data_IF_771247026271
#
_entry.id   IF_771247026271
#
_cell.length_a   1.000
_cell.length_b   1.000
_cell.length_c   1.000
_cell.angle_alpha   90.00
_cell.angle_beta   90.00
_cell.angle_gamma   90.00
#
_symmetry.space_group_name_H-M   'P 1'
#
loop_
_entity.id
_entity.type
_entity.pdbx_description
1 polymer ?
#
# COMPACT_ATOMS: atom_id res chain seq x y z
N UNK A 1 4.35 6.22 -21.54
CA UNK A 1 3.84 7.39 -21.32
C UNK A 1 2.89 7.69 -22.24
N UNK A 2 1.93 8.51 -22.18
CA UNK A 2 1.03 9.10 -22.72
C UNK A 2 0.59 10.90 -22.37
N UNK A 3 0.20 11.81 -23.24
CA UNK A 3 -0.60 12.94 -22.60
C UNK A 3 -1.92 13.09 -22.21
N UNK A 4 -2.37 13.59 -21.30
CA UNK A 4 -3.67 13.21 -20.63
C UNK A 4 -4.79 13.20 -21.95
N UNK A 5 -4.80 13.84 -22.95
CA UNK A 5 -5.49 13.88 -24.08
C UNK A 5 -5.49 12.64 -24.91
N UNK A 6 -4.76 11.17 -24.82
CA UNK A 6 -4.53 10.51 -24.89
C UNK A 6 -3.45 10.51 -26.31
N UNK A 7 -3.09 11.61 -26.93
CA UNK A 7 -2.34 11.86 -27.72
C UNK A 7 -0.83 11.35 -27.55
N UNK A 8 0.28 11.40 -28.48
CA UNK A 8 1.23 11.13 -28.50
C UNK A 8 1.50 10.11 -27.50
N UNK A 9 1.34 8.90 -27.34
CA UNK A 9 1.92 7.34 -26.63
C UNK A 9 3.09 7.33 -27.03
N UNK A 10 4.05 7.13 -26.06
CA UNK A 10 5.71 7.10 -25.91
C UNK A 10 5.62 5.35 -25.53
N UNK A 11 6.34 4.70 -25.52
CA UNK A 11 7.55 3.42 -24.54
C UNK A 11 8.47 4.69 -24.05
N UNK A 12 8.53 4.85 -22.43
CA UNK A 12 9.32 5.26 -22.09
C UNK A 12 10.39 4.41 -21.13
N UNK A 13 9.95 3.55 -20.85
CA UNK A 13 11.04 2.57 -19.66
C UNK A 13 10.56 1.12 -20.24
N UNK A 14 11.51 0.34 -20.58
CA UNK A 14 11.99 -0.86 -20.86
C UNK A 14 12.69 -1.65 -21.84
N UNK A 15 12.31 -2.54 -22.24
CA UNK A 15 13.42 -3.34 -23.11
C UNK A 15 13.16 -2.83 -24.57
N UNK A 16 12.33 -2.61 -24.52
CA UNK A 16 12.01 -1.92 -26.13
C UNK A 16 12.69 -0.13 -26.33
N UNK A 17 13.78 0.05 -26.93
CA UNK A 17 14.42 0.88 -26.57
C UNK A 17 15.45 1.45 -28.48
N UNK A 18 15.43 2.47 -27.93
CA UNK A 18 16.01 2.58 -29.23
C UNK A 18 17.92 2.44 -29.37
N UNK A 19 18.54 2.32 -30.79
CA UNK A 19 19.98 1.64 -30.86
C UNK A 19 20.95 3.43 -30.73
N UNK A 20 21.77 3.57 -29.95
CA UNK A 20 22.46 4.44 -29.75
C UNK A 20 23.26 4.27 -30.81
N UNK A 21 23.79 4.81 -32.10
CA UNK A 21 24.57 5.07 -32.84
C UNK A 21 25.81 5.96 -32.84
N UNK A 22 26.96 5.92 -32.76
CA UNK A 22 27.83 6.89 -32.69
C UNK A 22 27.54 8.48 -33.01
N UNK A 23 27.13 9.10 -32.62
CA UNK A 23 26.34 10.23 -32.53
C UNK A 23 26.43 10.30 -30.74
N UNK A 24 26.74 12.15 -30.79
CA UNK A 24 26.64 12.42 -29.53
C UNK A 24 25.20 12.38 -28.89
N UNK A 25 24.35 12.55 -29.55
CA UNK A 25 22.82 12.53 -29.53
C UNK A 25 22.20 11.00 -28.79
N UNK A 26 21.79 11.59 -27.21
CA UNK A 26 21.57 10.34 -25.79
C UNK A 26 20.34 10.23 -26.93
N UNK A 27 19.95 8.85 -26.57
CA UNK A 27 18.83 8.35 -27.34
C UNK A 27 17.99 7.67 -25.73
N UNK A 28 16.92 7.49 -25.84
CA UNK A 28 15.98 6.62 -24.67
C UNK A 28 16.36 5.06 -25.32
N UNK A 29 17.62 4.64 -24.54
CA UNK A 29 17.52 3.14 -25.22
C UNK A 29 17.74 2.03 -24.31
N UNK A 30 17.31 0.94 -24.82
CA UNK A 30 16.27 -0.21 -23.94
C UNK A 30 16.97 -0.54 -22.61
N UNK A 31 16.19 -0.78 -21.56
CA UNK A 31 16.03 -1.22 -20.05
C UNK A 31 15.79 -2.75 -19.61
N UNK A 32 16.76 -3.67 -19.88
CA UNK A 32 16.66 -4.79 -19.19
C UNK A 32 15.96 -5.35 -17.30
N UNK A 33 15.06 -4.80 -17.09
CA UNK A 33 14.43 -5.06 -15.80
C UNK A 33 12.95 -4.40 -15.73
N UNK A 34 12.74 -5.30 -14.17
CA UNK A 34 11.19 -4.61 -14.21
C UNK A 34 10.93 -3.29 -13.71
N UNK A 35 10.26 -2.51 -14.13
CA UNK A 35 10.38 -0.69 -13.97
C UNK A 35 9.55 -0.80 -12.48
N UNK A 36 9.79 0.14 -11.40
CA UNK A 36 7.95 0.86 -11.04
C UNK A 36 8.62 2.35 -11.05
N UNK A 37 7.35 2.82 -10.69
CA UNK A 37 7.88 4.60 -10.39
C UNK A 37 8.03 4.60 -9.06
N UNK A 38 9.05 5.10 -8.30
CA UNK A 38 9.56 5.46 -7.15
C UNK A 38 8.79 7.00 -6.80
N UNK A 39 9.06 8.16 -7.59
CA UNK A 39 8.95 9.16 -7.32
C UNK A 39 8.12 10.24 -8.62
N UNK A 40 6.91 10.36 -8.97
CA UNK A 40 6.20 11.43 -9.82
C UNK A 40 7.49 12.81 -10.03
N UNK A 41 7.89 12.99 -9.07
CA UNK A 41 8.51 14.33 -8.53
C UNK A 41 7.35 15.70 -9.37
N UNK A 42 6.67 15.68 -8.34
CA UNK A 42 5.26 16.68 -8.30
C UNK A 42 5.81 18.17 -8.73
N UNK A 43 6.30 18.37 -8.50
CA UNK A 43 7.29 19.78 -9.07
C UNK A 43 8.36 19.84 -10.08
N UNK A 44 8.32 18.98 -10.76
CA UNK A 44 9.45 18.92 -12.08
C UNK A 44 8.84 17.96 -13.22
N UNK A 45 7.76 18.48 -13.95
CA UNK A 45 6.67 17.96 -14.60
C UNK A 45 7.71 17.33 -16.38
N UNK A 46 8.93 17.40 -16.01
CA UNK A 46 9.46 17.10 -16.98
C UNK A 46 10.34 15.62 -16.42
N UNK A 47 10.39 15.21 -15.51
CA UNK A 47 11.03 14.42 -14.74
C UNK A 47 9.95 13.35 -13.99
N UNK A 48 10.54 11.87 -13.99
CA UNK A 48 9.71 11.23 -12.73
C UNK A 48 11.44 9.74 -12.21
N UNK A 49 11.50 9.59 -11.29
CA UNK A 49 11.92 8.44 -10.75
C UNK A 49 11.71 7.68 -10.74
N UNK A 50 12.10 6.53 -11.23
CA UNK A 50 11.83 4.75 -11.55
C UNK A 50 12.66 4.08 -10.96
N UNK A 51 12.01 2.75 -10.10
CA UNK A 51 13.48 2.19 -9.30
C UNK A 51 13.19 0.66 -10.55
N UNK A 52 14.10 0.48 -11.10
CA UNK A 52 14.54 -1.00 -11.84
C UNK A 52 15.28 -1.89 -11.02
N UNK A 53 14.32 -3.15 -10.88
CA UNK A 53 14.99 -4.64 -11.02
C UNK A 53 15.72 -4.60 -11.96
N UNK A 54 16.87 -5.30 -12.12
CA UNK A 54 17.43 -5.38 -13.26
C UNK A 54 17.37 -7.19 -13.50
N UNK A 55 17.12 -7.12 -14.93
CA UNK A 55 17.13 -8.84 -15.35
C UNK A 55 18.10 -9.17 -15.91
N UNK A 56 18.46 -9.99 -14.06
CA UNK A 56 20.30 -10.70 -14.51
C UNK A 56 19.88 -12.38 -13.88
N UNK A 57 21.15 -12.99 -14.20
CA UNK A 57 21.41 -14.40 -13.62
C UNK A 57 20.88 -14.74 -12.36
N UNK A 58 21.01 -13.49 -11.21
CA UNK A 58 20.35 -13.55 -10.45
C UNK A 58 19.01 -13.28 -9.91
N UNK A 59 18.28 -14.22 -9.02
CA UNK A 59 17.01 -13.66 -8.51
C UNK A 59 17.13 -12.40 -7.78
N UNK A 60 18.43 -12.13 -7.21
CA UNK A 60 18.21 -10.85 -6.23
C UNK A 60 19.11 -10.12 -6.68
N UNK A 61 18.98 -9.34 -7.59
CA UNK A 61 19.87 -8.01 -8.37
C UNK A 61 19.56 -6.71 -7.22
N UNK A 62 21.28 -6.29 -7.15
CA UNK A 62 21.07 -4.32 -6.92
C UNK A 62 19.85 -3.80 -7.98
N UNK A 63 19.11 -3.13 -7.59
CA UNK A 63 17.96 -2.42 -7.46
C UNK A 63 19.10 -0.92 -8.12
N UNK A 64 18.04 -0.26 -9.04
CA UNK A 64 18.81 0.85 -9.55
C UNK A 64 18.01 1.84 -9.52
N UNK A 65 18.05 3.28 -9.37
CA UNK A 65 17.03 4.16 -9.06
C UNK A 65 17.56 5.31 -10.67
N UNK A 66 16.60 5.42 -11.62
CA UNK A 66 16.67 6.54 -12.43
C UNK A 66 15.76 7.67 -12.72
N UNK A 67 16.21 8.55 -12.92
CA UNK A 67 15.53 9.84 -13.28
C UNK A 67 15.43 10.06 -14.72
N UNK A 68 14.08 9.65 -15.36
CA UNK A 68 13.26 9.51 -16.47
C UNK A 68 12.89 10.89 -17.06
N UNK A 69 12.96 11.24 -18.22
CA UNK A 69 12.27 12.29 -18.85
C UNK A 69 11.21 11.71 -19.25
N UNK A 70 10.15 12.28 -18.89
CA UNK A 70 8.67 11.97 -18.84
C UNK A 70 8.15 12.04 -20.87
N UNK A 71 8.52 12.76 -21.22
CA UNK A 71 8.14 12.98 -22.54
C UNK A 71 9.27 12.12 -23.84
N UNK A 72 10.75 11.96 -23.20
CA UNK A 72 11.80 11.30 -24.04
C UNK A 72 11.91 10.10 -23.82
N UNK A 73 12.06 9.79 -22.50
CA UNK A 73 12.26 8.47 -22.37
C UNK A 73 13.80 7.97 -22.14
N UNK A 74 14.53 9.70 -22.10
CA UNK A 74 16.43 9.63 -21.55
C UNK A 74 16.02 9.62 -20.16
N UNK A 75 17.36 8.78 -19.70
CA UNK A 75 17.38 8.60 -18.31
C UNK A 75 19.03 8.54 -17.71
N UNK A 76 18.87 8.90 -16.35
CA UNK A 76 20.19 9.33 -15.99
C UNK A 76 19.86 8.15 -14.88
N UNK A 77 20.98 7.52 -14.35
CA UNK A 77 21.40 7.22 -13.42
C UNK A 77 21.59 7.62 -12.03
N UNK A 78 20.92 7.67 -11.26
CA UNK A 78 21.11 8.55 -9.89
C UNK A 78 21.60 7.26 -8.69
N UNK A 79 20.98 6.59 -8.39
CA UNK A 79 22.28 6.08 -7.37
C UNK A 79 21.59 3.55 -7.67
N UNK A 80 22.73 3.65 -6.93
CA UNK A 80 22.29 1.99 -7.19
C UNK A 80 21.96 1.48 -5.53
N UNK A 81 21.28 0.46 -5.31
CA UNK A 81 20.90 -0.08 -4.00
C UNK A 81 22.47 -0.55 -3.17
N UNK A 82 22.40 -0.19 -1.91
CA UNK A 82 23.58 -0.77 -0.90
C UNK A 82 23.59 -2.07 -0.65
N UNK A 83 22.74 -2.77 -0.90
CA UNK A 83 21.98 -4.38 -0.63
C UNK A 83 21.33 -4.94 -2.11
N UNK A 84 21.41 -6.14 -2.03
CA UNK A 84 20.44 -6.83 -2.84
C UNK A 84 18.88 -6.63 -2.54
N UNK A 85 18.08 -6.73 -3.60
CA UNK A 85 16.50 -6.05 -3.48
C UNK A 85 16.18 -4.81 -2.88
N UNK A 86 16.73 -4.43 -2.70
CA UNK A 86 16.91 -2.58 -1.71
C UNK A 86 15.40 -2.37 -2.30
N UNK A 87 14.51 -1.35 -1.32
CA UNK A 87 13.53 -0.54 -1.38
C UNK A 87 13.88 0.92 -1.32
N UNK A 88 13.78 1.93 -1.54
CA UNK A 88 14.00 3.32 -1.16
C UNK A 88 13.26 4.19 -1.12
N UNK A 89 13.24 5.03 -0.43
CA UNK A 89 12.21 6.29 0.22
C UNK A 89 12.62 7.40 -0.86
N UNK A 90 12.39 8.54 -1.05
CA UNK A 90 12.53 10.01 -1.20
C UNK A 90 11.96 10.97 -0.06
N UNK A 91 12.54 11.88 -0.15
CA UNK A 91 12.33 12.77 0.64
C UNK A 91 11.10 13.78 -0.08
N UNK A 92 10.82 14.85 0.74
CA UNK A 92 9.56 15.65 0.11
C UNK A 92 10.11 16.40 -1.40
N UNK A 93 11.25 16.46 -1.57
CA UNK A 93 12.06 17.57 -2.59
C UNK A 93 12.56 16.70 -3.62
N UNK A 94 12.34 15.00 -3.65
CA UNK A 94 12.61 13.55 -4.18
C UNK A 94 13.86 13.37 -4.21
N UNK A 95 14.55 13.81 -3.15
CA UNK A 95 15.79 13.10 -3.17
C UNK A 95 15.99 11.60 -2.40
N UNK A 96 16.58 10.67 -2.97
CA UNK A 96 16.18 9.69 -2.65
C UNK A 96 17.58 9.57 -1.63
N UNK A 97 16.78 9.02 -0.13
CA UNK A 97 17.64 9.56 0.90
C UNK A 97 17.68 7.98 2.08
N UNK A 98 16.59 6.85 1.58
CA UNK A 98 16.87 5.71 2.71
C UNK A 98 16.57 4.76 1.74
N UNK A 99 17.06 3.63 1.92
CA UNK A 99 17.03 2.10 1.29
C UNK A 99 17.19 1.00 2.67
N UNK A 100 16.41 0.53 1.86
CA UNK A 100 16.34 -0.95 2.82
C UNK A 100 16.19 -1.79 1.92
N UNK A 101 16.89 -3.07 2.78
CA UNK A 101 17.02 -4.41 2.02
C UNK A 101 16.71 -5.72 2.94
N UNK A 102 16.16 -6.81 2.66
CA UNK A 102 16.12 -8.01 3.64
C UNK A 102 17.06 -8.99 2.83
N UNK A 103 18.16 -9.20 3.62
CA UNK A 103 18.71 -10.15 2.59
C UNK A 103 17.80 -11.69 2.92
N UNK A 104 17.92 -11.98 3.95
CA UNK A 104 16.71 -13.16 4.11
C UNK A 104 15.22 -13.45 5.33
N UNK A 105 15.21 -12.29 4.57
CA UNK A 105 13.72 -11.90 5.49
C UNK A 105 13.67 -11.63 7.17
N UNK A 106 15.04 -11.78 7.63
CA UNK A 106 15.36 -12.24 9.19
C UNK A 106 15.80 -10.99 9.46
N UNK A 107 16.67 -10.29 8.42
CA UNK A 107 17.67 -9.17 9.43
C UNK A 107 17.29 -7.70 8.52
N UNK A 108 16.50 -6.79 8.61
CA UNK A 108 16.38 -5.94 7.65
C UNK A 108 18.17 -4.83 7.97
N UNK A 109 18.26 -4.28 6.61
CA UNK A 109 19.55 -3.69 6.99
C UNK A 109 18.91 -2.13 6.34
N UNK A 110 19.28 -0.98 6.97
CA UNK A 110 18.73 -0.04 6.82
C UNK A 110 19.80 1.32 6.13
N UNK A 111 19.99 1.64 5.31
CA UNK A 111 20.77 2.45 4.27
C UNK A 111 20.32 4.16 4.63
N UNK A 112 21.46 5.47 4.82
CA UNK A 112 21.34 6.13 4.46
C UNK A 112 21.86 6.97 3.45
N UNK A 113 21.55 8.43 2.54
CA UNK A 113 22.23 8.68 1.87
C UNK A 113 21.96 10.90 2.10
N UNK A 114 22.82 11.36 1.82
CA UNK A 114 22.80 12.58 1.75
C UNK A 114 21.89 13.20 0.29
N UNK A 115 21.17 14.58 1.04
CA UNK A 115 20.08 14.98 -0.03
C UNK A 115 20.97 15.12 -0.90
N UNK A 116 22.28 16.07 -0.94
CA UNK A 116 23.20 15.96 -2.38
C UNK A 116 23.59 14.71 -3.17
N UNK A 117 23.31 13.61 -2.42
CA UNK A 117 23.55 12.35 -2.95
C UNK A 117 24.75 11.88 -2.62
N UNK A 118 25.76 11.25 -3.41
CA UNK A 118 26.92 10.57 -2.57
C UNK A 118 26.51 9.18 -2.27
N UNK A 119 27.60 8.35 -1.62
CA UNK A 119 27.58 7.10 -0.82
C UNK A 119 26.31 6.83 0.29
N UNK A 120 25.74 5.89 -0.26
CA UNK A 120 24.80 5.09 0.97
C UNK A 120 25.70 4.80 2.44
N UNK A 121 25.35 5.07 3.56
CA UNK A 121 26.16 4.56 5.17
C UNK A 121 25.23 3.73 5.68
N UNK A 122 25.57 2.51 6.46
CA UNK A 122 25.04 1.75 7.25
C UNK A 122 23.96 2.62 8.16
N UNK A 123 22.37 2.62 8.29
CA UNK A 123 22.10 3.36 9.95
C UNK A 123 21.85 2.13 10.62
N UNK A 124 23.01 1.64 11.40
CA UNK A 124 22.96 0.81 12.74
C UNK A 124 22.22 1.03 13.66
N UNK A 125 21.31 0.51 14.47
CA UNK A 125 20.08 0.57 15.48
C UNK A 125 20.44 0.15 16.43
N UNK A 126 21.88 -0.93 16.78
CA UNK A 126 22.11 -1.52 17.77
C UNK A 126 21.31 -2.96 17.80
N UNK A 127 21.17 -3.07 18.88
CA UNK A 127 20.80 -4.68 19.88
C UNK A 127 19.40 -4.51 19.29
N UNK A 128 19.13 -3.17 18.91
CA UNK A 128 17.15 -3.56 18.10
C UNK A 128 16.96 -4.40 17.10
N UNK A 129 16.19 -5.60 17.36
CA UNK A 129 15.32 -6.74 16.56
C UNK A 129 14.56 -6.42 16.00
N UNK A 130 13.88 -5.49 15.33
CA UNK A 130 12.88 -5.02 14.30
C UNK A 130 13.28 -5.88 12.63
N UNK A 131 12.20 -6.63 12.35
CA UNK A 131 12.41 -7.44 11.15
C UNK A 131 11.06 -6.74 10.21
N UNK A 132 11.14 -7.33 8.97
CA UNK A 132 9.81 -6.99 8.17
C UNK A 132 9.35 -5.27 8.16
N UNK A 133 10.66 -4.73 7.89
CA UNK A 133 10.86 -3.04 7.70
C UNK A 133 10.43 -2.55 6.62
N UNK A 134 9.24 -1.90 6.66
CA UNK A 134 9.20 -0.97 5.26
C UNK A 134 8.64 -0.03 5.88
N UNK A 135 8.91 0.91 3.61
CA UNK A 135 9.64 2.64 4.41
C UNK A 135 7.84 2.99 3.86
N UNK A 136 7.34 4.02 4.42
CA UNK A 136 6.23 4.70 3.91
C UNK A 136 6.80 6.23 3.76
N UNK A 137 6.94 6.94 4.65
CA UNK A 137 7.02 8.62 4.58
C UNK A 137 8.17 9.32 4.76
N UNK A 138 8.60 10.00 4.65
CA UNK A 138 9.68 11.18 5.90
C UNK A 138 8.36 12.37 7.00
N UNK A 139 8.52 12.67 7.88
CA UNK A 139 8.27 13.42 8.47
C UNK A 139 8.48 14.75 7.87
N UNK A 140 7.37 15.72 8.07
CA UNK A 140 7.82 17.36 7.66
C UNK A 140 9.05 17.90 7.53
N UNK A 141 9.96 17.46 8.29
CA UNK A 141 11.04 18.09 8.75
C UNK A 141 12.00 17.92 7.97
N UNK A 142 11.91 16.43 7.22
CA UNK A 142 12.87 15.35 6.87
C UNK A 142 14.39 14.98 7.55
N UNK A 143 14.05 15.18 9.11
CA UNK A 143 14.83 14.04 9.53
C UNK A 143 14.47 12.81 10.28
N UNK A 144 13.49 12.34 10.20
CA UNK A 144 12.83 10.37 10.64
C UNK A 144 11.68 10.31 9.72
N UNK A 145 11.56 9.57 9.76
CA UNK A 145 10.55 8.78 8.30
C UNK A 145 10.06 7.28 9.22
N UNK A 146 8.65 7.53 8.77
CA UNK A 146 7.75 6.37 9.22
C UNK A 146 8.09 5.32 8.78
N UNK A 147 7.81 4.40 9.33
CA UNK A 147 8.12 2.51 9.03
C UNK A 147 7.55 1.93 9.80
N UNK A 148 6.79 0.79 8.89
CA UNK A 148 6.27 -0.59 9.86
C UNK A 148 7.13 -1.26 9.99
N UNK A 149 7.43 -1.63 11.38
CA UNK A 149 8.32 -3.32 11.72
C UNK A 149 7.80 -3.76 12.08
N UNK A 150 8.30 -5.18 12.59
CA UNK A 150 7.75 -6.49 13.56
C UNK A 150 9.01 -6.62 14.39
N UNK A 151 8.15 -6.64 15.78
CA UNK A 151 9.29 -7.16 17.19
C UNK A 151 8.90 -8.49 17.45
N UNK A 152 10.05 -9.06 17.52
CA UNK A 152 9.78 -10.62 18.07
C UNK A 152 8.94 -11.49 17.31
N UNK A 153 8.42 -10.97 15.70
CA UNK A 153 7.28 -11.89 14.99
C UNK A 153 5.58 -11.65 15.01
N UNK A 154 5.52 -10.45 16.19
CA UNK A 154 3.91 -10.16 16.36
C UNK A 154 4.01 -8.95 15.12
N UNK A 155 2.37 -8.95 15.08
CA UNK A 155 1.93 -7.82 14.11
C UNK A 155 2.61 -6.43 14.26
N UNK A 156 2.96 -5.88 13.18
CA UNK A 156 3.61 -4.79 12.97
C UNK A 156 3.15 -3.68 13.63
N UNK A 157 4.10 -2.68 13.83
CA UNK A 157 3.44 -1.20 14.35
C UNK A 157 4.31 -0.44 13.34
N UNK A 158 3.85 0.53 13.98
CA UNK A 158 4.20 1.77 13.06
C UNK A 158 5.16 2.87 13.55
N UNK A 159 6.38 2.41 13.55
CA UNK A 159 7.28 3.82 14.30
C UNK A 159 7.61 4.50 13.29
N UNK A 160 8.41 5.60 14.21
CA UNK A 160 8.86 7.11 13.64
C UNK A 160 10.53 6.71 14.39
N UNK A 161 11.14 6.69 12.94
CA UNK A 161 12.99 6.23 12.99
C UNK A 161 13.96 7.88 12.81
N UNK A 162 14.12 8.49 13.89
CA UNK A 162 14.99 9.53 13.36
C UNK A 162 16.36 9.02 13.05
N UNK A 163 16.82 9.76 12.40
CA UNK A 163 18.22 8.93 11.14
C UNK A 163 19.17 9.94 11.26
N UNK A 164 19.33 10.82 12.58
CA UNK A 164 20.22 11.08 13.33
C UNK A 164 20.28 11.15 14.74
N UNK A 165 19.62 11.16 15.61
CA UNK A 165 19.73 10.43 16.58
C UNK A 165 19.70 8.58 17.10
N UNK A 166 18.97 8.04 15.68
CA UNK A 166 18.39 6.65 15.82
C UNK A 166 17.16 6.36 16.90
N UNK A 167 16.88 7.27 17.34
CA UNK A 167 15.51 6.89 18.22
C UNK A 167 14.38 6.56 17.28
N UNK A 168 13.87 5.39 17.76
CA UNK A 168 12.29 4.85 17.46
C UNK A 168 11.44 5.10 18.15
N UNK A 169 10.44 6.05 17.93
CA UNK A 169 9.17 5.85 18.96
C UNK A 169 7.78 5.01 18.13
N UNK A 170 7.26 4.37 19.03
CA UNK A 170 6.21 3.51 18.43
C UNK A 170 5.15 5.07 18.49
N UNK A 171 4.48 4.74 17.14
CA UNK A 171 3.61 5.67 16.90
C UNK A 171 1.64 4.72 16.58
N UNK A 172 1.86 3.76 16.41
CA UNK A 172 0.64 2.91 16.44
C UNK A 172 0.99 1.48 16.43
N UNK A 173 0.66 0.49 17.13
CA UNK A 173 -0.07 -1.20 17.18
C UNK A 173 -1.07 -1.14 17.40
N UNK A 174 -2.02 -2.31 16.97
CA UNK A 174 -2.85 -3.24 17.46
C UNK A 174 -2.07 -4.46 17.85
N UNK A 175 -2.51 -5.37 18.77
CA UNK A 175 -2.19 -6.19 19.32
C UNK A 175 -2.45 -7.29 18.37
N UNK A 176 -3.42 -7.96 17.71
CA UNK A 176 -3.41 -9.50 17.03
C UNK A 176 -3.42 -8.70 14.96
N UNK A 177 -3.29 -7.26 14.85
CA UNK A 177 -2.81 -7.31 13.22
C UNK A 177 -2.09 -5.98 13.31
N UNK A 178 -1.29 -6.38 11.79
CA UNK A 178 -0.79 -5.14 11.37
C UNK A 178 -1.26 -4.10 10.90
N UNK A 179 -0.77 -2.91 10.22
CA UNK A 179 -1.73 -2.32 9.41
C UNK A 179 -1.99 -2.57 7.97
N UNK A 180 -2.94 -2.62 7.70
CA UNK A 180 -3.59 -2.87 6.66
C UNK A 180 -3.31 -1.97 5.52
N UNK A 181 -3.37 -0.76 5.61
CA UNK A 181 -2.92 0.69 4.78
C UNK A 181 -2.24 2.05 5.74
N UNK A 182 -1.38 1.93 4.93
CA UNK A 182 -0.41 3.16 5.35
C UNK A 182 -1.18 4.66 4.30
N UNK A 183 -1.66 5.22 4.96
CA UNK A 183 -1.81 6.31 4.40
C UNK A 183 -1.24 7.27 4.31
N UNK A 184 -0.73 7.67 2.87
CA UNK A 184 0.27 8.95 2.61
C UNK A 184 -0.31 9.31 1.89
N UNK A 185 -0.14 11.09 1.33
CA UNK A 185 -0.66 11.71 0.45
C UNK A 185 0.21 11.94 -0.14
N UNK A 186 -0.34 11.77 -2.32
CA UNK A 186 1.08 11.49 -2.83
C UNK A 186 1.39 12.64 -2.93
N UNK A 187 0.43 14.08 -2.86
CA UNK A 187 1.37 15.24 -3.19
C UNK A 187 2.42 16.60 -2.57
N UNK A 188 1.49 15.77 -0.83
CA UNK A 188 2.72 16.17 -0.03
C UNK A 188 3.55 15.30 0.57
N UNK A 189 3.23 14.19 0.51
CA UNK A 189 4.14 13.14 0.82
C UNK A 189 4.02 12.70 2.08
N UNK A 190 2.91 13.64 2.97
CA UNK A 190 2.45 13.19 4.12
C UNK A 190 2.22 11.82 4.52
N UNK A 191 2.43 11.18 5.59
CA UNK A 191 1.54 10.26 6.48
C UNK A 191 0.51 11.00 7.21
N UNK A 192 -0.68 10.28 6.90
CA UNK A 192 -1.75 11.26 7.89
C UNK A 192 -2.62 9.77 8.74
N UNK A 193 -2.80 8.72 8.45
CA UNK A 193 -4.09 8.03 8.86
C UNK A 193 -3.16 6.70 8.79
N UNK A 194 -3.86 5.76 9.53
CA UNK A 194 -3.15 4.04 9.25
C UNK A 194 -4.66 3.09 9.45
N UNK A 195 -4.81 2.57 8.30
CA UNK A 195 -5.67 1.27 8.88
C UNK A 195 -5.57 0.14 8.95
N UNK A 196 -6.28 -0.39 9.97
CA UNK A 196 -6.25 -1.38 10.54
C UNK A 196 -7.36 -2.50 10.45
N UNK A 197 -7.32 -3.55 10.56
CA UNK A 197 -8.48 -4.46 9.49
C UNK A 197 -8.49 -6.12 10.67
N UNK A 198 -8.82 -6.04 11.42
CA UNK A 198 -9.16 -7.30 12.60
C UNK A 198 -10.76 -8.20 12.15
N UNK A 199 -11.73 -7.21 11.84
CA UNK A 199 -12.97 -7.67 10.94
C UNK A 199 -13.52 -6.69 10.87
N UNK A 200 -14.09 -5.44 10.98
CA UNK A 200 -14.16 -4.47 10.08
C UNK A 200 -13.30 -3.34 9.93
N UNK A 201 -13.07 -2.67 9.11
CA UNK A 201 -12.03 -1.56 9.18
C UNK A 201 -11.84 -0.35 10.13
N UNK A 202 -10.50 -0.03 10.66
CA UNK A 202 -10.79 0.73 11.90
C UNK A 202 -9.63 1.93 11.18
N UNK A 203 -9.46 3.12 12.04
CA UNK A 203 -8.88 4.14 11.57
C UNK A 203 -8.02 5.02 12.54
N UNK A 204 -6.99 5.09 13.12
CA UNK A 204 -5.83 5.74 13.52
C UNK A 204 -5.78 6.75 12.99
N UNK A 205 -5.12 8.34 13.49
CA UNK A 205 -4.80 9.23 12.71
C UNK A 205 -3.68 9.79 13.28
N UNK A 206 -2.60 10.11 12.91
CA UNK A 206 -1.14 10.14 13.37
C UNK A 206 -1.21 12.13 13.84
N UNK A 207 -1.81 12.72 12.96
CA UNK A 207 -1.62 14.13 13.34
C UNK A 207 -3.47 14.51 12.89
N UNK A 208 -4.23 13.95 14.39
CA UNK A 208 -6.46 14.22 14.21
C UNK A 208 -6.45 15.33 13.58
N UNK A 209 -6.03 16.64 13.95
CA UNK A 209 -6.32 17.92 13.43
C UNK A 209 -5.27 18.36 11.92
N UNK A 210 -4.95 17.73 11.63
CA UNK A 210 -4.37 17.96 9.63
C UNK A 210 -5.36 17.88 9.11
N UNK A 211 -5.38 18.91 8.02
CA UNK A 211 -6.79 19.07 6.71
C UNK A 211 -6.79 17.48 6.37
N UNK A 212 -5.74 16.56 6.24
CA UNK A 212 -6.02 15.38 5.68
C UNK A 212 -6.80 14.19 6.26
N UNK A 213 -5.86 14.46 7.79
CA UNK A 213 -7.22 13.24 8.72
C UNK A 213 -8.36 13.80 9.28
N UNK A 214 -8.91 15.50 9.02
CA UNK A 214 -10.05 15.66 9.16
C UNK A 214 -11.15 15.64 7.64
N UNK A 215 -10.37 15.56 6.85
CA UNK A 215 -11.09 15.52 5.67
C UNK A 215 -11.50 14.04 5.15
N UNK A 216 -10.45 12.85 6.01
CA UNK A 216 -10.64 11.46 5.80
C UNK A 216 -11.84 10.88 6.60
N UNK A 217 -11.84 11.31 8.15
CA UNK A 217 -13.04 11.24 9.04
C UNK A 217 -14.29 11.92 8.82
N UNK A 218 -14.17 13.08 7.83
CA UNK A 218 -15.74 13.66 6.85
C UNK A 218 -16.20 12.73 6.13
N UNK A 219 -15.76 12.49 5.15
CA UNK A 219 -15.91 11.27 4.27
C UNK A 219 -16.03 9.95 5.10
N UNK A 220 -15.69 9.56 5.43
CA UNK A 220 -16.27 8.39 6.33
C UNK A 220 -16.98 8.58 7.34
N UNK A 221 -17.89 9.73 7.76
CA UNK A 221 -18.94 9.70 8.26
C UNK A 221 -19.86 10.32 7.59
N UNK A 222 -19.68 10.77 6.03
CA UNK A 222 -20.71 11.16 5.29
C UNK A 222 -21.24 10.10 4.32
N UNK A 223 -20.12 8.90 4.72
CA UNK A 223 -20.84 7.56 3.79
C UNK A 223 -20.75 6.46 4.70
N UNK A 224 -21.90 6.49 5.46
CA UNK A 224 -22.06 5.91 7.19
C UNK A 224 -21.96 3.64 6.33
N UNK A 225 -20.68 3.28 7.34
CA UNK A 225 -20.96 1.52 6.86
C UNK A 225 -20.01 1.41 5.71
N UNK A 226 -19.81 2.30 4.90
CA UNK A 226 -18.66 2.04 3.81
C UNK A 226 -17.18 2.44 3.99
N UNK A 227 -16.17 1.12 3.49
CA UNK A 227 -14.93 1.59 3.75
C UNK A 227 -14.43 2.75 2.18
N UNK A 228 -13.65 3.71 2.63
CA UNK A 228 -13.36 4.63 2.05
C UNK A 228 -12.14 4.64 1.49
N UNK A 229 -11.91 4.60 0.52
CA UNK A 229 -10.12 4.81 -0.48
C UNK A 229 -10.34 6.28 -1.20
N UNK A 230 -9.21 6.77 -0.87
CA UNK A 230 -9.00 7.90 -1.95
C UNK A 230 -8.34 7.23 -2.87
N UNK A 231 -8.93 7.44 -4.02
CA UNK A 231 -8.09 6.92 -5.60
C UNK A 231 -7.46 7.99 -6.22
N UNK A 232 -7.20 8.95 -6.33
CA UNK A 232 -6.65 9.88 -6.81
C UNK A 232 -7.16 11.60 -6.00
N UNK A 233 -6.41 12.26 -6.37
CA UNK A 233 -6.28 13.94 -5.51
C UNK A 233 -5.33 14.70 -6.94
N UNK A 234 -6.14 15.82 -6.77
CA UNK A 234 -5.24 16.94 -7.67
C UNK A 234 -4.17 17.63 -6.47
N UNK A 235 -3.37 17.99 -6.66
CA UNK A 235 -1.85 18.25 -6.20
C UNK A 235 -2.15 19.69 -4.56
N UNK A 236 -3.05 20.34 -5.58
CA UNK A 236 -3.71 21.10 -4.03
C UNK A 236 -4.57 20.58 -2.88
N UNK A 237 -5.00 19.17 -3.52
CA UNK A 237 -6.30 18.55 -2.77
C UNK A 237 -7.15 19.26 -2.60
N UNK A 238 -7.75 19.64 -3.46
CA UNK A 238 -8.90 20.66 -3.93
C UNK A 238 -10.16 19.25 -4.56
N UNK A 239 -9.64 18.64 -5.34
CA UNK A 239 -10.19 17.91 -5.81
C UNK A 239 -9.76 15.94 -5.79
N UNK A 240 -10.59 14.98 -5.20
CA UNK A 240 -10.53 13.97 -4.98
C UNK A 240 -11.77 12.96 -5.25
N UNK A 241 -11.01 11.93 -5.93
CA UNK A 241 -11.48 10.78 -6.56
C UNK A 241 -12.19 9.76 -5.17
N UNK A 242 -13.33 9.73 -4.90
CA UNK A 242 -13.42 8.85 -3.30
C UNK A 242 -13.81 7.16 -4.06
N UNK A 243 -13.40 6.08 -3.67
CA UNK A 243 -14.13 5.14 -3.81
C UNK A 243 -14.81 4.18 -2.77
N UNK A 244 -15.72 4.22 -2.50
CA UNK A 244 -16.61 3.41 -1.52
C UNK A 244 -17.14 2.24 -1.78
N UNK A 245 -17.18 1.63 -0.51
CA UNK A 245 -17.65 0.13 -1.06
C UNK A 245 -17.44 -0.84 0.40
N UNK A 246 -18.23 -1.85 0.44
CA UNK A 246 -18.76 -2.64 1.96
C UNK A 246 -19.10 -4.24 1.41
N UNK A 247 -19.25 -4.78 2.31
CA UNK A 247 -19.58 -6.44 1.64
C UNK A 247 -20.66 -6.33 0.96
N UNK A 248 -21.23 -5.34 0.85
CA UNK A 248 -22.88 -5.20 0.17
C UNK A 248 -22.56 -4.41 -1.67
N UNK A 249 -22.13 -3.25 -1.19
CA UNK A 249 -21.83 -2.46 -2.16
C UNK A 249 -20.71 -2.78 -2.81
N UNK A 250 -20.21 -3.28 -4.55
CA UNK A 250 -18.99 -3.43 -5.16
C UNK A 250 -18.57 -2.30 -5.51
N UNK A 251 -18.95 -1.32 -4.79
CA UNK A 251 -18.33 -0.01 -5.52
C UNK A 251 -18.83 1.16 -5.60
N UNK A 252 -18.80 2.20 -4.96
CA UNK A 252 -19.30 3.70 -6.27
C UNK A 252 -18.21 4.77 -5.83
N UNK A 253 -17.92 5.28 -6.64
CA UNK A 253 -16.66 6.31 -7.05
C UNK A 253 -17.72 7.88 -6.90
N UNK A 254 -16.94 8.54 -6.28
CA UNK A 254 -17.57 10.02 -5.92
C UNK A 254 -16.58 10.92 -6.21
N UNK A 255 -17.02 12.37 -6.86
CA UNK A 255 -15.89 13.54 -6.72
C UNK A 255 -15.96 14.34 -5.49
N UNK A 256 -15.18 14.49 -4.89
CA UNK A 256 -15.10 15.73 -3.68
C UNK A 256 -14.32 16.70 -4.20
N UNK A 257 -14.68 17.69 -4.00
CA UNK A 257 -14.56 19.25 -3.56
C UNK A 257 -14.84 19.56 -2.55
N UNK A 258 -13.22 19.45 -1.54
CA UNK A 258 -12.91 20.06 -0.44
C UNK A 258 -12.88 21.34 -0.28
N UNK A 259 -12.66 22.31 -1.03
CA UNK A 259 -13.62 23.55 -0.81
C UNK A 259 -15.11 23.59 -0.10
N UNK A 260 -16.01 23.02 -0.94
CA UNK A 260 -17.52 23.02 -0.78
C UNK A 260 -17.57 22.38 -0.16
N UNK A 261 -16.43 21.27 0.49
CA UNK A 261 -17.15 20.29 1.15
C UNK A 261 -18.44 19.49 0.83
N UNK A 262 -18.45 19.41 -0.23
CA UNK A 262 -19.46 18.66 -1.60
C UNK A 262 -19.12 17.21 -2.03
N UNK A 263 -19.45 16.20 -1.70
CA UNK A 263 -19.38 15.02 -1.96
C UNK A 263 -20.42 14.49 -3.23
N UNK A 264 -20.28 14.31 -4.64
CA UNK A 264 -20.73 14.01 -5.65
C UNK A 264 -20.59 12.82 -6.04
N UNK A 265 -21.85 12.22 -6.30
CA UNK A 265 -21.88 10.62 -7.01
C UNK A 265 -21.47 10.76 -8.41
N UNK A 266 -20.31 9.60 -8.55
CA UNK A 266 -20.46 9.72 -10.27
C UNK A 266 -20.13 8.56 -10.82
N UNK A 267 -20.39 7.44 -11.00
CA UNK A 267 -20.80 5.97 -11.25
C UNK A 267 -20.56 4.97 -10.28
N UNK A 268 -21.40 3.81 -10.76
CA UNK A 268 -21.04 2.54 -9.95
C UNK A 268 -20.46 1.43 -10.52
N UNK A 269 -19.69 0.81 -10.14
CA UNK A 269 -18.79 0.18 -10.67
C UNK A 269 -19.25 -1.03 -11.10
N UNK A 270 -20.36 -1.78 -10.60
CA UNK A 270 -21.94 -2.69 -11.07
C UNK A 270 -22.89 -2.35 -10.49
N UNK A 271 -23.63 -1.27 -11.05
CA UNK A 271 -24.46 -0.42 -11.52
C UNK A 271 -26.22 -1.79 -11.29
N UNK A 272 -25.63 -2.74 -11.98
CA UNK A 272 -26.50 -3.82 -12.33
C UNK A 272 -27.04 -4.80 -11.01
N UNK A 273 -26.15 -4.41 -10.13
CA UNK A 273 -26.21 -4.88 -8.67
C UNK A 273 -26.88 -4.46 -7.33
N UNK A 274 -27.49 -4.53 -7.17
CA UNK A 274 -28.47 -4.26 -6.26
C UNK A 274 -28.11 -4.83 -4.38
N UNK A 275 -27.86 -3.28 -3.78
CA UNK A 275 -26.60 -3.86 -2.57
C UNK A 275 -27.71 -3.97 -1.66
N UNK A 276 -28.80 -3.66 -1.36
CA UNK A 276 -30.31 -4.25 -1.00
C UNK A 276 -30.37 -5.47 -0.85
N UNK A 277 -30.25 -6.26 -2.06
CA UNK A 277 -30.00 -8.01 -2.00
C UNK A 277 -29.12 -8.55 -1.93
N UNK A 278 -28.14 -8.20 -1.55
CA UNK A 278 -26.42 -8.64 -1.31
C UNK A 278 -26.82 -9.41 0.25
N UNK A 279 -25.89 -9.98 0.15
CA UNK A 279 -25.62 -10.98 1.88
C UNK A 279 -24.81 -10.36 2.48
N UNK A 280 -25.43 -9.84 3.72
CA UNK A 280 -24.36 -9.49 5.03
C UNK A 280 -23.33 -10.28 5.10
N UNK A 281 -21.82 -9.96 5.50
CA UNK A 281 -20.90 -10.85 5.83
C UNK A 281 -20.15 -10.07 7.17
N UNK A 282 -20.54 -11.19 7.61
CA UNK A 282 -20.06 -10.76 9.94
C UNK A 282 -18.54 -11.33 9.84
N UNK A 283 -17.85 -10.25 10.58
CA UNK A 283 -16.31 -10.95 11.20
C UNK A 283 -16.79 -12.09 12.02
N UNK A 284 -16.31 -13.02 12.09
CA UNK A 284 -16.23 -14.61 13.22
C UNK A 284 -14.76 -14.67 13.76
N UNK A 285 -14.93 -15.26 15.30
CA UNK A 285 -13.59 -15.88 16.13
C UNK A 285 -13.73 -16.91 16.22
N UNK A 286 -12.62 -17.78 16.20
CA UNK A 286 -13.37 -18.82 17.50
C UNK A 286 -11.59 -19.64 17.64
N UNK A 287 -11.86 -20.34 18.64
CA UNK A 287 -10.54 -20.87 19.65
C UNK A 287 -10.39 -22.16 18.62
N UNK A 288 -9.23 -22.47 18.02
CA UNK A 288 -8.51 -23.97 17.57
C UNK A 288 -8.13 -24.69 18.58
N UNK A 289 -8.10 -26.05 18.25
CA UNK A 289 -7.61 -27.28 19.46
C UNK A 289 -6.48 -26.80 20.20
N UNK A 290 -5.69 -26.19 19.96
CA UNK A 290 -4.43 -25.76 20.84
C UNK A 290 -4.43 -24.37 20.87
N UNK A 291 -5.20 -23.94 21.54
CA UNK A 291 -5.90 -22.18 22.14
C UNK A 291 -5.85 -21.26 21.58
N UNK A 292 -5.00 -21.01 19.91
CA UNK A 292 -5.22 -19.78 19.41
C UNK A 292 -6.60 -19.53 18.90
N UNK A 293 -6.78 -18.15 18.71
CA UNK A 293 -8.01 -17.41 18.14
C UNK A 293 -7.61 -17.55 16.79
N UNK A 294 -8.43 -17.62 15.87
CA UNK A 294 -8.79 -17.76 14.29
C UNK A 294 -9.75 -17.08 14.20
N UNK A 295 -9.40 -16.41 13.43
CA UNK A 295 -10.34 -14.99 12.69
C UNK A 295 -11.00 -15.34 10.98
N UNK A 296 -12.05 -14.93 10.82
CA UNK A 296 -12.20 -15.12 9.51
C UNK A 296 -13.86 -14.36 9.29
N UNK A 297 -14.49 -14.57 8.27
CA UNK A 297 -15.60 -14.13 7.77
C UNK A 297 -16.79 -14.80 7.21
N UNK A 298 -17.89 -14.61 7.86
CA UNK A 298 -19.15 -15.46 7.65
C UNK A 298 -20.73 -14.75 7.03
N UNK A 299 -20.71 -14.96 5.63
CA UNK A 299 -21.64 -14.20 4.97
C UNK A 299 -22.69 -15.36 5.01
N UNK A 300 -23.92 -14.21 5.14
CA UNK A 300 -25.29 -14.98 5.88
C UNK A 300 -26.27 -14.72 4.61
N UNK A 301 -26.65 -16.02 3.94
CA UNK A 301 -27.82 -15.14 3.02
C UNK A 301 -29.34 -14.95 3.71
N UNK A 302 -29.90 -13.63 3.04
CA UNK A 302 -30.55 -12.95 3.79
C UNK A 302 -32.08 -13.67 3.52
N UNK A 303 -32.75 -13.07 4.24
CA UNK A 303 -34.12 -14.00 4.13
C UNK A 303 -34.41 -15.23 4.96
N UNK A 304 -33.44 -15.67 6.14
CA UNK A 304 -33.30 -16.73 6.58
C UNK A 304 -33.02 -16.87 8.13
N UNK A 305 -33.75 -18.01 8.40
CA UNK A 305 -33.34 -18.11 10.07
C UNK A 305 -32.17 -18.27 10.92
N UNK A 306 -30.88 -17.92 9.86
CA UNK A 306 -29.69 -18.23 10.72
C UNK A 306 -29.18 -19.47 11.51
N UNK A 307 -29.79 -20.80 10.67
CA UNK A 307 -29.83 -22.03 11.40
C UNK A 307 -29.79 -22.99 10.80
N UNK A 308 -29.18 -24.02 10.82
CA UNK A 308 -29.05 -24.96 9.89
C UNK A 308 -28.78 -25.08 8.61
N UNK A 309 -28.48 -23.68 7.89
CA UNK A 309 -28.03 -23.39 6.93
C UNK A 309 -26.69 -24.60 6.23
N UNK A 310 -27.34 -24.82 5.04
CA UNK A 310 -26.21 -25.30 4.43
C UNK A 310 -24.76 -24.49 4.69
N UNK A 311 -23.63 -24.81 4.84
CA UNK A 311 -22.61 -24.06 4.75
C UNK A 311 -21.17 -24.61 3.64
N UNK A 312 -20.69 -23.49 3.00
CA UNK A 312 -19.57 -23.86 2.26
C UNK A 312 -18.34 -23.15 3.05
N UNK A 313 -17.02 -23.82 3.24
CA UNK A 313 -15.86 -23.42 3.60
C UNK A 313 -14.93 -23.20 2.42
N UNK A 314 -14.97 -21.23 2.15
CA UNK A 314 -14.05 -21.23 0.98
C UNK A 314 -12.80 -20.10 1.61
N UNK A 315 -11.78 -21.54 1.46
CA UNK A 315 -10.38 -21.02 2.05
C UNK A 315 -10.03 -20.28 1.00
N UNK A 316 -8.86 -18.91 0.75
CA UNK A 316 -8.18 -18.97 0.18
C UNK A 316 -6.86 -19.30 0.04
N UNK A 317 -5.94 -18.97 -0.86
CA UNK A 317 -4.95 -19.48 -1.77
C UNK A 317 -3.77 -19.23 -0.89
N UNK A 318 -2.92 -20.51 -1.09
CA UNK A 318 -1.29 -20.24 0.02
C UNK A 318 -0.29 -19.80 -1.38
N UNK A 319 0.84 -19.70 -0.78
CA UNK A 319 1.63 -19.80 0.28
C UNK A 319 1.32 -18.75 1.38
N UNK A 320 2.52 -18.35 2.33
CA UNK A 320 1.87 -17.54 3.20
C UNK A 320 1.99 -16.38 3.09
N UNK A 321 1.06 -15.51 3.75
CA UNK A 321 0.42 -14.28 3.16
C UNK A 321 -0.46 -13.69 2.60
N UNK A 322 -1.36 -14.73 2.03
CA UNK A 322 -2.29 -13.96 1.50
C UNK A 322 -3.72 -13.98 2.73
N UNK A 323 -4.72 -13.38 3.11
CA UNK A 323 -5.86 -13.80 4.05
C UNK A 323 -6.87 -13.17 3.18
N UNK A 324 -8.20 -13.24 4.06
CA UNK A 324 -9.32 -12.60 3.35
C UNK A 324 -9.70 -11.67 4.06
N UNK A 325 -10.00 -10.15 3.66
CA UNK A 325 -10.36 -9.05 4.23
C UNK A 325 -11.98 -8.78 4.34
N UNK A 326 -12.28 -8.49 4.86
CA UNK A 326 -13.88 -7.91 4.93
C UNK A 326 -14.24 -6.88 3.63
N UNK A 327 -15.31 -7.43 3.38
CA UNK A 327 -15.64 -6.29 1.37
C UNK A 327 -16.86 -7.01 0.63
N UNK A 328 -16.95 -6.74 -0.50
CA UNK A 328 -17.64 -7.32 -1.29
C UNK A 328 -16.71 -8.24 -2.37
N UNK A 329 -17.22 -10.17 -1.94
CA UNK A 329 -16.83 -10.89 -2.68
C UNK A 329 -18.11 -11.75 -3.88
N UNK A 330 -18.09 -11.58 -4.68
CA UNK A 330 -18.77 -11.89 -5.93
C UNK A 330 -18.99 -13.54 -5.70
N UNK A 331 -18.21 -14.64 -5.30
CA UNK A 331 -18.63 -15.37 -4.88
C UNK A 331 -19.03 -16.27 -4.26
N UNK A 332 -18.80 -15.50 -2.76
CA UNK A 332 -19.52 -15.50 -1.35
C UNK A 332 -20.71 -15.33 -2.14
N UNK A 333 -21.22 -13.70 -2.29
CA UNK A 333 -22.52 -13.45 -2.28
C UNK A 333 -23.58 -14.53 -3.89
N UNK A 334 -22.78 -15.28 -4.76
CA UNK A 334 -23.63 -16.28 -5.06
C UNK A 334 -23.65 -17.01 -4.64
N UNK A 335 -22.91 -17.93 -3.67
CA UNK A 335 -23.30 -18.82 -3.03
C UNK A 335 -24.43 -18.21 -1.87
N UNK A 336 -24.60 -17.33 -1.33
CA UNK A 336 -25.02 -16.97 -0.60
C UNK A 336 -26.82 -16.45 -1.09
N UNK A 337 -26.49 -16.29 -1.78
CA UNK A 337 -27.97 -15.90 -3.01
C UNK A 337 -28.69 -17.29 -3.33
N UNK A 338 -27.76 -18.71 -3.07
CA UNK A 338 -28.40 -19.82 -3.55
C UNK A 338 -28.99 -20.56 -1.85
N UNK A 339 -28.74 -19.52 -1.11
CA UNK A 339 -29.17 -20.21 0.39
C UNK A 339 -27.97 -20.84 1.23
N UNK A 340 -26.84 -20.87 0.60
CA UNK A 340 -25.71 -21.85 1.67
C UNK A 340 -24.87 -20.25 2.35
N UNK A 341 -24.60 -20.64 3.60
CA UNK A 341 -23.73 -19.74 4.41
C UNK A 341 -22.35 -19.85 3.61
N UNK A 342 -21.44 -18.83 4.35
CA UNK A 342 -19.99 -18.85 3.59
C UNK A 342 -19.20 -18.50 4.44
N UNK A 343 -18.64 -19.24 5.06
CA UNK A 343 -16.91 -19.47 5.68
C UNK A 343 -15.88 -18.98 5.09
N UNK A 344 -15.26 -18.08 5.29
CA UNK A 344 -14.00 -17.75 4.91
C UNK A 344 -13.26 -17.42 6.36
N UNK A 345 -12.03 -18.33 6.41
CA UNK A 345 -10.94 -18.27 7.32
C UNK A 345 -9.91 -17.87 7.28
N UNK A 346 -9.06 -16.99 8.04
CA UNK A 346 -7.97 -17.19 7.88
C UNK A 346 -7.25 -17.94 8.75
N UNK A 347 -6.74 -18.72 8.18
CA UNK A 347 -6.01 -19.79 9.10
C UNK A 347 -4.76 -19.12 9.05
N UNK A 348 -3.75 -20.23 9.78
CA UNK A 348 -2.17 -20.23 10.35
C UNK A 348 -1.73 -19.83 8.94
N UNK A 349 -0.72 -19.37 9.02
CA UNK A 349 0.10 -18.88 7.56
C UNK A 349 -0.91 -17.46 6.92
N UNK A 350 -2.20 -17.03 7.01
CA UNK A 350 -2.68 -15.54 6.70
C UNK A 350 -1.88 -14.62 7.10
N UNK A 351 -1.65 -13.62 6.31
CA UNK A 351 -0.85 -12.68 6.20
C UNK A 351 -1.35 -11.55 7.43
N UNK A 352 -0.94 -10.44 7.53
CA UNK A 352 -0.51 -9.77 8.54
C UNK A 352 -1.00 -9.94 9.76
N UNK A 353 -1.07 -10.92 10.64
CA UNK A 353 -1.10 -10.95 11.94
C UNK A 353 0.30 -11.51 12.62
N UNK A 354 1.69 -11.14 11.66
CA UNK A 354 2.67 -11.28 12.13
C UNK A 354 2.99 -12.62 12.17
N UNK A 355 4.62 -12.96 11.93
CA UNK A 355 5.19 -13.86 12.04
C UNK A 355 4.85 -15.49 12.53
N UNK A 356 4.07 -15.02 13.85
CA UNK A 356 4.04 -15.78 15.06
C UNK A 356 2.40 -16.66 14.48
N UNK A 357 1.85 -15.52 13.68
CA UNK A 357 0.69 -16.58 13.15
C UNK A 357 1.27 -17.35 12.20
N UNK A 358 1.52 -16.58 11.22
CA UNK A 358 1.91 -16.79 9.50
C UNK A 358 3.09 -18.51 9.84
N UNK A 359 3.14 -18.86 10.48
CA UNK A 359 4.64 -20.08 10.75
C UNK A 359 3.23 -21.59 10.65
#
# INVERSE_FOLDING_TARGET
>A
GVNADGSKAKYLVGYQGEMQTGSRLKKATPLYGTSYLLDPLLHDDDKMLIVTYPWTSSSEPHTVVYKVDVFTGKRRKVTRSPSRMANFLTDHEGNVRVAVASDDYIKPTIHTREKSGGNWQPLNLGDLSYSDVTLHAFDSSGDAVYVTASVSGEAQGLYKLNLKTKVIDLIHKEEEVSPKQIWVDEASKELFAIETELGYPTYAFVDGQSDKSMRLKALISALPGEQVQLVSSTEDGDTNVIYASNDRNPGQYYLFDAKNNNLRFLFASRSWLDAEQMAQTKPVSFTSRDGLTIYGYLTVPNNTSEQNLPLVVMPHGGPHGPRDWWGFDPDAQLLANRGMAVLKVNFRGSGGFGRNFEH
#
